data_IF_539931205384
#
_entry.id   IF_539931205384
#
_cell.length_a   1.000
_cell.length_b   1.000
_cell.length_c   1.000
_cell.angle_alpha   90.00
_cell.angle_beta   90.00
_cell.angle_gamma   90.00
#
_symmetry.space_group_name_H-M   'P 1'
#
loop_
_entity.id
_entity.type
_entity.pdbx_description
1 polymer ?
#
# COMPACT_ATOMS: atom_id res chain seq x y z
N UNK A 1 15.33 -34.20 -26.36
CA UNK A 1 14.49 -33.63 -25.54
C UNK A 1 15.76 -33.23 -24.17
N UNK A 2 16.45 -33.58 -23.76
CA UNK A 2 17.18 -32.66 -22.61
C UNK A 2 17.79 -31.39 -22.94
N UNK A 3 17.88 -30.84 -24.08
CA UNK A 3 18.19 -29.18 -25.08
C UNK A 3 17.38 -28.58 -24.81
N UNK A 4 16.07 -29.40 -24.90
CA UNK A 4 14.45 -28.37 -25.24
C UNK A 4 14.14 -28.42 -23.80
N UNK A 5 14.54 -29.09 -22.71
CA UNK A 5 14.29 -29.09 -21.47
C UNK A 5 15.11 -28.30 -20.38
N UNK A 6 16.20 -28.02 -20.72
CA UNK A 6 17.39 -26.65 -19.92
C UNK A 6 16.40 -26.05 -20.88
N UNK A 7 15.90 -25.60 -21.85
CA UNK A 7 16.02 -24.21 -22.71
C UNK A 7 14.68 -23.60 -22.01
N UNK A 8 13.73 -24.41 -22.24
CA UNK A 8 12.45 -24.31 -21.13
C UNK A 8 12.80 -23.95 -19.70
N UNK A 9 13.60 -24.55 -18.97
CA UNK A 9 14.19 -24.35 -17.64
C UNK A 9 15.28 -22.82 -17.57
N UNK A 10 15.64 -22.32 -18.45
CA UNK A 10 16.60 -21.28 -18.50
C UNK A 10 15.04 -20.30 -19.11
N UNK A 11 14.06 -20.25 -19.72
CA UNK A 11 12.84 -19.52 -19.98
C UNK A 11 12.61 -19.44 -19.02
N UNK A 12 12.05 -20.21 -18.03
CA UNK A 12 11.10 -19.80 -16.98
C UNK A 12 11.78 -19.31 -15.66
N UNK A 13 13.35 -19.50 -15.80
CA UNK A 13 14.23 -18.67 -14.64
C UNK A 13 13.95 -17.31 -14.83
N UNK A 14 14.52 -17.03 -15.77
CA UNK A 14 14.21 -16.02 -16.44
C UNK A 14 12.87 -15.00 -16.38
N UNK A 15 11.59 -15.64 -16.47
CA UNK A 15 10.52 -15.23 -16.67
C UNK A 15 10.38 -15.12 -14.76
N UNK A 16 10.76 -15.72 -13.91
CA UNK A 16 10.32 -15.89 -12.62
C UNK A 16 11.37 -14.92 -12.05
N UNK A 17 12.40 -14.51 -12.55
CA UNK A 17 13.27 -13.82 -11.87
C UNK A 17 13.48 -12.23 -12.41
N UNK A 18 12.53 -12.03 -13.85
CA UNK A 18 11.53 -10.77 -14.12
C UNK A 18 10.86 -10.57 -13.11
N UNK A 19 9.83 -10.96 -13.32
CA UNK A 19 8.77 -11.42 -12.47
C UNK A 19 9.43 -10.34 -10.78
N UNK A 20 10.45 -11.11 -10.17
CA UNK A 20 10.43 -11.08 -9.04
C UNK A 20 11.51 -9.36 -9.08
N UNK A 21 12.21 -9.14 -10.11
CA UNK A 21 12.89 -8.08 -10.16
C UNK A 21 11.84 -6.91 -10.60
N UNK A 22 10.83 -6.95 -11.12
CA UNK A 22 10.06 -5.95 -11.18
C UNK A 22 9.39 -5.66 -10.00
N UNK A 23 8.76 -6.75 -9.27
CA UNK A 23 7.99 -6.68 -7.90
C UNK A 23 9.00 -5.45 -7.04
N UNK A 24 9.89 -6.29 -6.74
CA UNK A 24 11.23 -5.66 -5.99
C UNK A 24 11.20 -3.94 -6.73
N UNK A 25 11.39 -3.74 -7.63
CA UNK A 25 11.50 -2.34 -7.92
C UNK A 25 10.31 -1.65 -7.74
N UNK A 26 9.11 -2.27 -8.01
CA UNK A 26 7.79 -1.30 -7.78
C UNK A 26 7.60 -1.33 -6.62
N UNK A 27 7.78 -1.97 -5.56
CA UNK A 27 7.74 -2.19 -4.28
C UNK A 27 8.92 -0.67 -3.54
N UNK A 28 9.99 -0.81 -4.21
CA UNK A 28 10.53 -0.15 -3.33
C UNK A 28 11.26 1.50 -3.85
N UNK A 29 10.52 1.92 -5.10
CA UNK A 29 10.55 3.17 -5.54
C UNK A 29 9.38 3.61 -5.49
N UNK A 30 9.69 4.93 -4.39
CA UNK A 30 8.83 5.35 -4.32
C UNK A 30 7.94 6.54 -5.49
N UNK A 31 7.15 6.43 -6.33
CA UNK A 31 7.24 7.49 -7.44
C UNK A 31 6.84 9.28 -6.69
N UNK A 32 6.14 9.11 -5.60
CA UNK A 32 5.84 10.30 -5.32
C UNK A 32 5.55 10.39 -3.62
N UNK A 33 5.93 11.17 -2.84
CA UNK A 33 5.68 11.11 -1.72
C UNK A 33 4.90 12.30 -1.00
N UNK A 34 4.37 12.50 0.13
CA UNK A 34 3.45 13.58 1.12
C UNK A 34 2.64 13.29 2.31
N UNK A 35 1.97 14.21 2.65
CA UNK A 35 0.88 14.14 3.98
C UNK A 35 -0.39 14.45 3.10
N UNK A 36 -1.20 13.72 3.85
CA UNK A 36 -2.67 13.80 3.78
C UNK A 36 -3.07 13.79 5.29
N UNK A 37 -3.91 15.42 5.44
CA UNK A 37 -4.30 14.96 6.48
C UNK A 37 -5.83 14.62 6.80
N UNK A 38 -6.92 14.34 7.68
CA UNK A 38 -8.39 13.45 7.43
C UNK A 38 -8.69 13.00 9.16
N UNK A 39 -9.51 12.10 8.58
CA UNK A 39 -10.12 11.28 9.97
C UNK A 39 -10.07 9.92 9.03
N UNK A 40 -9.22 8.90 9.88
CA UNK A 40 -9.54 7.77 9.43
C UNK A 40 -10.83 7.10 9.73
N UNK A 41 -11.47 6.49 8.58
CA UNK A 41 -13.10 6.27 8.66
C UNK A 41 -13.03 4.54 8.80
N UNK A 42 -12.03 3.97 8.36
CA UNK A 42 -12.05 2.88 8.06
C UNK A 42 -10.91 1.79 8.03
N UNK A 43 -10.26 0.89 8.85
CA UNK A 43 -9.11 0.15 9.01
C UNK A 43 -9.36 -1.25 8.91
N UNK A 44 -9.27 -1.84 8.04
CA UNK A 44 -9.20 -3.78 8.01
C UNK A 44 -8.45 -3.88 7.66
N UNK A 45 -7.86 -5.42 8.29
CA UNK A 45 -7.10 -6.16 7.68
C UNK A 45 -7.18 -7.18 6.73
N UNK A 46 -7.78 -7.29 5.58
CA UNK A 46 -8.46 -8.04 4.58
C UNK A 46 -7.45 -8.35 3.71
N UNK A 47 -8.15 -9.64 2.45
CA UNK A 47 -7.18 -10.55 1.99
C UNK A 47 -7.46 -12.41 2.27
N UNK A 48 -7.27 -12.65 1.17
CA UNK A 48 -7.79 -14.28 1.25
C UNK A 48 -6.39 -15.45 1.43
N UNK A 49 -5.26 -14.99 0.92
CA UNK A 49 -3.72 -15.38 1.17
C UNK A 49 -2.89 -14.92 1.74
N UNK A 50 -2.70 -13.82 1.54
CA UNK A 50 -2.03 -12.66 2.06
C UNK A 50 -3.07 -11.42 2.65
N UNK A 51 -2.76 -11.20 3.95
CA UNK A 51 -3.76 -9.85 4.26
C UNK A 51 -2.69 -8.74 4.83
N UNK A 52 -3.48 -7.62 4.01
CA UNK A 52 -3.01 -6.18 3.73
C UNK A 52 -3.81 -5.59 5.19
N UNK A 53 -3.19 -3.87 5.96
CA UNK A 53 -4.07 -3.57 6.29
C UNK A 53 -4.53 -2.46 5.15
N UNK A 54 -5.91 -1.93 5.15
CA UNK A 54 -6.44 -1.47 4.34
C UNK A 54 -7.41 -0.61 4.64
N UNK A 55 -6.79 0.86 4.62
CA UNK A 55 -7.32 1.79 5.51
C UNK A 55 -7.96 3.10 4.15
N UNK A 56 -9.46 3.39 4.67
CA UNK A 56 -10.15 4.76 3.91
C UNK A 56 -9.80 5.98 5.24
N UNK A 57 -9.57 7.41 4.94
CA UNK A 57 -8.94 8.56 5.41
C UNK A 57 -10.35 9.49 4.66
N UNK A 58 -11.24 9.96 5.13
CA UNK A 58 -12.20 11.63 5.23
C UNK A 58 -11.07 12.62 5.16
N UNK A 59 -11.08 12.71 4.15
CA UNK A 59 -10.07 14.74 3.75
C UNK A 59 -10.75 15.27 3.95
N UNK A 60 -10.64 16.52 4.75
CA UNK A 60 -11.46 17.81 5.15
C UNK A 60 -11.01 18.88 4.48
N UNK A 61 -11.27 18.79 3.13
CA UNK A 61 -11.67 20.14 2.19
C UNK A 61 -12.01 21.31 2.64
N UNK A 62 -13.42 21.32 2.92
CA UNK A 62 -14.17 22.27 3.18
C UNK A 62 -15.24 21.67 4.66
N UNK A 63 -16.13 22.43 5.65
CA UNK A 63 -17.05 22.00 6.14
C UNK A 63 -18.03 21.95 5.72
N UNK A 64 -19.16 20.82 5.54
CA UNK A 64 -20.21 20.71 4.79
C UNK A 64 -20.37 20.55 3.49
N UNK A 65 -19.09 19.96 2.77
CA UNK A 65 -18.66 19.54 1.66
C UNK A 65 -18.80 17.88 1.67
N UNK A 66 -18.54 17.40 0.40
CA UNK A 66 -18.52 15.64 0.93
C UNK A 66 -17.14 15.38 0.64
N UNK A 67 -16.30 15.10 2.07
CA UNK A 67 -15.01 14.41 1.92
C UNK A 67 -14.78 13.60 0.78
N UNK A 68 -13.16 13.96 0.42
CA UNK A 68 -13.19 13.47 -0.58
C UNK A 68 -12.20 11.95 0.31
N UNK A 69 -12.71 10.73 -0.18
CA UNK A 69 -12.31 9.50 0.29
C UNK A 69 -10.95 9.68 -0.54
N UNK A 70 -9.46 9.12 0.67
CA UNK A 70 -8.58 8.67 0.21
C UNK A 70 -8.21 7.58 1.13
N UNK A 71 -8.07 6.09 -0.29
CA UNK A 71 -8.13 4.93 0.07
C UNK A 71 -5.98 4.83 0.40
N UNK A 72 -5.98 4.12 1.19
CA UNK A 72 -4.31 3.74 1.29
C UNK A 72 -3.71 2.36 2.01
N UNK A 73 -2.92 1.74 1.95
CA UNK A 73 -2.66 0.45 1.92
C UNK A 73 -1.74 0.78 3.56
N UNK A 74 -1.21 -0.05 4.11
CA UNK A 74 -0.60 0.08 5.67
C UNK A 74 0.63 -1.64 5.83
N UNK A 75 1.75 -1.32 5.32
CA UNK A 75 2.29 -2.38 5.01
C UNK A 75 2.82 -2.87 6.68
N UNK A 76 3.01 -1.72 7.41
CA UNK A 76 3.52 -2.32 8.70
C UNK A 76 2.65 -2.38 9.90
N UNK A 77 2.56 -3.15 10.26
CA UNK A 77 1.36 -3.49 11.68
C UNK A 77 1.57 -2.60 12.61
N UNK A 78 2.85 -2.15 12.83
CA UNK A 78 3.35 -1.02 13.97
C UNK A 78 2.53 0.67 13.66
N UNK A 79 2.30 0.62 12.59
CA UNK A 79 1.76 1.87 11.71
C UNK A 79 0.25 1.85 11.94
N UNK A 80 -0.28 0.23 11.54
CA UNK A 80 -2.14 0.39 11.53
C UNK A 80 -1.98 0.57 12.92
N UNK A 81 -1.40 -0.38 14.03
CA UNK A 81 -1.49 -0.08 15.23
C UNK A 81 -1.40 1.17 16.12
N UNK A 82 -0.77 2.38 15.41
CA UNK A 82 -0.96 3.63 15.65
C UNK A 82 -2.23 4.37 15.56
N UNK A 83 -2.59 4.04 13.81
CA UNK A 83 -3.61 4.24 13.70
C UNK A 83 -5.18 4.15 14.34
N UNK A 84 -5.09 2.78 14.51
CA UNK A 84 -6.29 2.13 15.37
C UNK A 84 -5.85 2.96 16.48
N UNK A 85 -5.17 3.20 17.79
CA UNK A 85 -5.51 3.52 18.76
C UNK A 85 -5.57 5.63 18.58
N UNK A 86 -5.71 5.78 17.78
CA UNK A 86 -5.59 7.18 17.11
C UNK A 86 -7.29 7.39 16.69
N UNK A 87 -8.13 6.34 16.34
CA UNK A 87 -9.45 6.88 15.58
C UNK A 87 -9.96 8.20 16.22
N UNK A 88 -10.61 8.27 15.10
CA UNK A 88 -11.73 9.28 16.10
C UNK A 88 -10.70 10.77 15.90
N UNK A 89 -9.30 10.60 15.85
CA UNK A 89 -8.91 12.03 16.20
C UNK A 89 -8.32 12.54 14.53
N UNK A 90 -8.06 14.08 14.20
CA UNK A 90 -7.50 14.15 13.19
C UNK A 90 -6.04 13.81 13.10
N UNK A 91 -6.05 13.17 12.03
CA UNK A 91 -4.36 12.86 11.45
C UNK A 91 -3.76 13.56 10.62
N UNK A 92 -2.40 13.48 10.18
CA UNK A 92 -1.77 13.44 8.87
C UNK A 92 -1.02 12.33 9.05
N UNK A 93 -1.50 11.59 7.76
CA UNK A 93 -0.94 10.20 7.02
C UNK A 93 0.34 10.86 6.22
N UNK A 94 1.26 10.36 6.44
CA UNK A 94 2.50 10.34 5.44
C UNK A 94 2.49 8.75 4.65
N UNK A 95 2.60 9.66 3.46
CA UNK A 95 2.63 8.09 2.06
C UNK A 95 3.44 8.17 1.28
N UNK A 96 4.05 6.88 0.61
CA UNK A 96 4.48 6.92 -0.37
C UNK A 96 3.40 6.12 -1.62
N UNK A 97 3.79 6.74 -2.77
CA UNK A 97 3.00 6.51 -4.04
C UNK A 97 3.87 5.34 -4.59
N UNK A 98 3.40 4.54 -4.47
CA UNK A 98 4.27 3.30 -5.80
C UNK A 98 3.62 2.39 -6.61
N UNK A 99 3.97 2.92 -7.76
CA UNK A 99 3.15 2.56 -9.59
C UNK A 99 2.72 1.44 -9.82
N UNK A 100 2.46 0.55 -10.05
CA UNK A 100 2.48 -0.72 -10.87
C UNK A 100 2.52 -1.70 -9.63
N UNK A 101 1.54 -1.29 -8.35
CA UNK A 101 1.87 -2.67 -6.97
C UNK A 101 1.30 -4.05 -8.02
N UNK A 102 2.00 -4.93 -7.76
CA UNK A 102 2.28 -6.41 -8.82
C UNK A 102 0.87 -6.78 -8.55
N UNK A 103 0.32 -7.18 -7.14
CA UNK A 103 -0.48 -8.17 -6.84
C UNK A 103 -1.15 -7.86 -5.63
N UNK A 104 -2.40 -8.03 -4.89
CA UNK A 104 -2.78 -7.47 -4.02
C UNK A 104 -2.26 -8.18 -2.96
N UNK A 105 -1.64 -8.77 -2.84
CA UNK A 105 -0.79 -9.52 -1.54
C UNK A 105 0.56 -8.71 -0.90
N UNK A 106 0.19 -7.44 -1.68
CA UNK A 106 1.63 -6.22 -0.99
C UNK A 106 0.49 -5.20 -0.72
N UNK A 107 -0.11 -4.60 -1.39
CA UNK A 107 -1.55 -3.70 -0.96
C UNK A 107 -2.78 -3.92 -2.06
N UNK A 108 -3.69 -3.51 -1.73
CA UNK A 108 -4.88 -2.84 -2.68
C UNK A 108 -4.75 -1.74 -3.04
N UNK A 109 -4.07 -0.52 -2.81
CA UNK A 109 -3.98 0.49 -3.40
C UNK A 109 -2.48 0.87 -3.84
N UNK A 110 -1.97 2.00 -4.43
CA UNK A 110 -1.01 2.55 -4.65
C UNK A 110 -0.14 3.66 -4.05
N UNK A 111 -1.40 3.63 -2.63
CA UNK A 111 -0.68 4.49 -1.63
C UNK A 111 -0.20 3.63 -0.47
N UNK A 112 0.84 3.57 -0.17
CA UNK A 112 1.03 3.13 1.15
C UNK A 112 1.77 3.75 2.16
N UNK A 113 1.18 4.03 3.49
CA UNK A 113 1.22 4.74 4.55
C UNK A 113 2.29 4.58 5.48
N UNK A 114 3.61 5.22 5.78
CA UNK A 114 4.61 4.81 6.14
C UNK A 114 5.13 5.44 7.70
N UNK A 115 4.01 6.27 7.84
CA UNK A 115 3.74 7.06 9.10
C UNK A 115 2.38 7.99 9.54
N UNK A 116 2.16 7.78 10.96
CA UNK A 116 0.81 8.64 11.41
C UNK A 116 1.54 9.91 12.06
N UNK A 117 0.73 10.88 11.90
CA UNK A 117 1.04 11.60 13.53
C UNK A 117 -0.34 12.61 14.11
N UNK A 118 -0.73 11.71 15.29
CA UNK A 118 -1.80 13.12 15.74
C UNK A 118 -1.67 14.99 15.00
N UNK A 119 -3.00 15.07 14.87
CA UNK A 119 -2.78 16.08 14.68
C UNK A 119 -3.95 17.17 15.52
N UNK A 120 -3.80 17.96 16.60
CA UNK A 120 -4.48 18.81 17.57
C UNK A 120 -4.84 19.82 16.84
#
# INVERSE_FOLDING_TARGET
MLKVLLGLLGLLVLAVGGLAGFAWLTLHWAYSDGERAGYVQKLSRKGWLCKTWEGEMAMVTMPGTVSEKFAFTVPDGAVAAKINASVGKRMALHYEQHRWVPTSCFGDTEYFVTAVRVVD
#
